data_IF_882591316825
#
_entry.id   IF_882591316825
#
_cell.length_a   1.000
_cell.length_b   1.000
_cell.length_c   1.000
_cell.angle_alpha   90.00
_cell.angle_beta   90.00
_cell.angle_gamma   90.00
#
_symmetry.space_group_name_H-M   'P 1'
#
loop_
_entity.id
_entity.type
_entity.pdbx_description
1 polymer ?
#
# COMPACT_ATOMS: atom_id res chain seq x y z
N UNK A 1 -19.18 28.01 37.48
CA UNK A 1 -19.47 28.90 36.50
C UNK A 1 -18.56 28.21 35.34
N UNK A 2 -19.04 28.92 34.56
CA UNK A 2 -18.86 28.52 33.14
C UNK A 2 -17.65 27.80 32.47
N UNK A 3 -17.31 27.24 31.48
CA UNK A 3 -17.80 27.03 30.23
C UNK A 3 -17.57 25.70 29.76
N UNK A 4 -19.15 25.65 28.93
CA UNK A 4 -19.34 24.49 27.55
C UNK A 4 -18.95 25.04 26.37
N UNK A 5 -18.33 24.95 25.81
CA UNK A 5 -18.02 25.18 24.05
C UNK A 5 -17.17 24.07 23.52
N UNK A 6 -18.93 24.38 22.69
CA UNK A 6 -18.86 22.65 21.45
C UNK A 6 -18.06 23.85 20.63
N UNK A 7 -17.43 22.58 19.91
CA UNK A 7 -16.57 22.88 18.72
C UNK A 7 -16.87 21.91 17.82
N UNK A 8 -18.19 22.23 17.25
CA UNK A 8 -18.64 21.60 16.01
C UNK A 8 -17.44 22.00 15.04
N UNK A 9 -16.22 20.85 15.00
CA UNK A 9 -15.10 20.46 13.88
C UNK A 9 -16.17 20.45 12.69
N UNK A 10 -16.56 21.93 11.40
CA UNK A 10 -16.69 21.51 10.22
C UNK A 10 -15.70 20.58 9.30
N UNK A 11 -15.78 18.97 9.49
CA UNK A 11 -15.03 18.60 8.89
C UNK A 11 -14.85 18.85 7.38
N UNK A 12 -13.75 19.86 7.21
CA UNK A 12 -13.57 20.31 5.43
C UNK A 12 -13.39 18.74 4.92
N UNK A 13 -14.31 17.90 4.24
CA UNK A 13 -14.03 17.62 3.36
C UNK A 13 -13.13 17.58 2.43
N UNK A 14 -11.63 16.93 3.02
CA UNK A 14 -10.76 17.33 1.49
C UNK A 14 -11.44 16.72 0.58
N UNK A 15 -10.80 17.22 -0.79
CA UNK A 15 -11.82 17.23 -1.55
C UNK A 15 -11.08 15.67 -2.54
N UNK A 16 -12.24 14.56 -3.07
CA UNK A 16 -11.48 13.50 -3.32
C UNK A 16 -10.37 14.06 -4.61
N UNK A 17 -9.46 13.16 -4.47
CA UNK A 17 -8.24 13.03 -5.99
C UNK A 17 -9.05 13.43 -6.86
N UNK A 18 -8.63 14.53 -7.86
CA UNK A 18 -8.99 14.27 -9.14
C UNK A 18 -8.78 13.47 -10.02
N UNK A 19 -10.33 12.90 -10.11
CA UNK A 19 -10.32 11.65 -11.03
C UNK A 19 -11.15 11.96 -12.48
N UNK A 20 -11.65 13.25 -12.58
CA UNK A 20 -12.43 13.72 -14.03
C UNK A 20 -11.42 13.86 -15.19
N UNK A 21 -11.67 12.79 -16.02
CA UNK A 21 -11.06 13.56 -17.48
C UNK A 21 -11.34 14.30 -18.47
N UNK A 22 -11.38 15.14 -19.05
CA UNK A 22 -11.58 16.16 -19.73
C UNK A 22 -11.29 15.92 -21.19
N UNK A 23 -12.32 15.18 -22.17
CA UNK A 23 -11.92 14.83 -23.20
C UNK A 23 -13.08 15.56 -24.28
N UNK A 24 -12.11 16.80 -24.74
CA UNK A 24 -12.45 17.81 -25.50
C UNK A 24 -12.77 17.38 -26.92
N UNK A 25 -13.82 17.28 -27.64
CA UNK A 25 -14.39 16.93 -29.24
C UNK A 25 -13.61 17.29 -29.78
N UNK A 26 -13.49 18.70 -29.81
CA UNK A 26 -12.87 19.21 -30.91
C UNK A 26 -13.29 19.35 -32.06
N UNK A 27 -12.40 19.87 -33.01
CA UNK A 27 -12.64 19.23 -34.99
C UNK A 27 -12.07 18.66 -35.66
N UNK A 28 -12.90 17.53 -35.74
CA UNK A 28 -12.35 16.14 -36.08
C UNK A 28 -11.05 15.59 -36.20
N UNK A 29 -10.26 14.74 -35.20
CA UNK A 29 -9.06 14.01 -35.62
C UNK A 29 -9.37 12.26 -34.72
N UNK A 30 -9.82 12.71 -33.34
CA UNK A 30 -10.04 11.95 -32.06
C UNK A 30 -11.55 10.96 -32.27
N UNK A 31 -11.27 9.97 -32.28
CA UNK A 31 -12.89 9.02 -31.86
C UNK A 31 -12.34 8.99 -29.95
N UNK A 32 -13.63 10.04 -30.12
CA UNK A 32 -14.04 10.39 -28.48
C UNK A 32 -14.46 9.53 -27.21
N UNK A 33 -15.33 8.46 -27.90
CA UNK A 33 -15.65 7.59 -27.40
C UNK A 33 -15.00 6.43 -27.10
N UNK A 34 -13.75 6.51 -28.05
CA UNK A 34 -12.94 5.20 -28.04
C UNK A 34 -11.75 5.78 -26.34
N UNK A 35 -11.43 7.30 -26.61
CA UNK A 35 -10.56 8.11 -25.88
C UNK A 35 -11.57 7.68 -24.25
N UNK A 36 -12.76 8.32 -24.20
CA UNK A 36 -13.57 8.05 -22.95
C UNK A 36 -13.35 6.54 -22.42
N UNK A 37 -13.71 5.41 -23.30
CA UNK A 37 -13.48 4.00 -22.52
C UNK A 37 -11.78 3.52 -22.16
N UNK A 38 -10.79 4.52 -23.11
CA UNK A 38 -9.79 4.35 -22.70
C UNK A 38 -9.10 4.92 -21.03
N UNK A 39 -10.12 5.79 -21.04
CA UNK A 39 -9.01 6.80 -19.48
C UNK A 39 -9.72 5.93 -18.71
N UNK A 40 -11.48 5.70 -18.83
CA UNK A 40 -11.63 4.87 -17.57
C UNK A 40 -11.82 3.34 -17.75
N UNK A 41 -11.16 2.94 -18.31
CA UNK A 41 -10.49 1.67 -18.14
C UNK A 41 -9.15 1.81 -17.13
N UNK A 42 -8.76 3.05 -16.88
CA UNK A 42 -7.35 3.04 -16.12
C UNK A 42 -7.86 4.13 -14.83
N UNK A 43 -9.40 4.02 -14.48
CA UNK A 43 -9.49 4.04 -13.33
C UNK A 43 -10.39 6.07 -13.33
N UNK A 44 -9.92 6.91 -14.29
CA UNK A 44 -10.40 8.06 -14.53
C UNK A 44 -11.97 8.20 -15.34
N UNK A 45 -12.57 8.72 -14.83
CA UNK A 45 -13.53 9.57 -15.32
C UNK A 45 -14.23 10.71 -16.12
N UNK A 46 -14.39 10.02 -17.66
CA UNK A 46 -13.91 10.85 -18.64
C UNK A 46 -15.27 11.97 -19.14
N UNK A 47 -14.93 12.82 -19.23
CA UNK A 47 -16.22 13.77 -18.98
C UNK A 47 -15.96 14.31 -20.60
N UNK A 48 -16.79 14.10 -21.70
CA UNK A 48 -16.52 15.20 -23.33
C UNK A 48 -17.57 15.65 -23.20
N UNK A 49 -16.52 16.82 -23.46
CA UNK A 49 -17.02 18.75 -23.78
C UNK A 49 -17.16 19.08 -24.92
N UNK A 50 -17.92 20.11 -25.40
CA UNK A 50 -17.41 20.44 -26.76
C UNK A 50 -17.07 22.04 -26.10
N UNK A 51 -16.69 22.94 -27.07
CA UNK A 51 -16.17 24.41 -27.00
C UNK A 51 -16.78 25.31 -26.47
N UNK A 52 -18.03 25.47 -26.19
CA UNK A 52 -18.97 25.94 -25.16
C UNK A 52 -19.15 25.60 -23.59
N UNK A 53 -18.64 24.01 -23.53
CA UNK A 53 -18.82 23.59 -22.15
C UNK A 53 -17.26 23.48 -21.64
N UNK A 54 -16.49 23.52 -22.78
CA UNK A 54 -14.87 23.29 -22.06
C UNK A 54 -14.52 24.20 -20.75
N UNK A 55 -14.90 25.65 -21.00
CA UNK A 55 -14.51 26.50 -19.90
C UNK A 55 -15.30 26.49 -18.85
N UNK A 56 -16.51 25.74 -18.38
CA UNK A 56 -17.16 25.66 -17.38
C UNK A 56 -16.65 24.09 -16.58
N UNK A 57 -16.19 23.04 -17.85
CA UNK A 57 -16.00 21.71 -17.41
C UNK A 57 -14.65 22.17 -16.89
N UNK A 58 -13.31 22.82 -16.88
CA UNK A 58 -12.30 22.89 -16.37
C UNK A 58 -12.34 23.78 -15.34
N UNK A 59 -13.18 24.81 -15.02
CA UNK A 59 -13.34 25.68 -13.43
C UNK A 59 -13.37 24.90 -12.87
N UNK A 60 -13.63 23.11 -12.92
CA UNK A 60 -13.94 22.59 -11.86
C UNK A 60 -12.78 21.90 -11.22
N UNK A 61 -12.34 21.63 -9.66
CA UNK A 61 -11.29 21.45 -9.31
C UNK A 61 -11.33 20.03 -8.90
N UNK A 62 -11.70 19.26 -9.66
CA UNK A 62 -12.13 17.31 -10.08
C UNK A 62 -11.46 16.94 -10.80
N UNK A 63 -11.08 18.14 -11.95
CA UNK A 63 -10.34 17.32 -13.59
C UNK A 63 -8.89 17.40 -13.39
N UNK A 64 -8.42 16.49 -12.98
CA UNK A 64 -7.26 15.78 -13.38
C UNK A 64 -6.35 15.90 -14.62
N UNK A 65 -6.88 15.87 -15.73
CA UNK A 65 -6.21 15.83 -17.37
C UNK A 65 -6.98 16.44 -18.15
N UNK A 66 -6.79 16.68 -19.49
CA UNK A 66 -7.52 17.33 -20.15
C UNK A 66 -6.93 16.75 -21.61
N UNK A 67 -7.79 15.92 -22.26
CA UNK A 67 -7.38 15.44 -23.59
C UNK A 67 -7.72 16.04 -24.86
N UNK A 68 -7.23 16.38 -25.54
CA UNK A 68 -7.90 17.05 -26.69
C UNK A 68 -7.26 16.80 -27.97
N UNK A 69 -7.85 17.12 -29.41
CA UNK A 69 -7.45 17.01 -31.26
C UNK A 69 -6.54 17.72 -31.47
N UNK A 70 -6.25 17.45 -32.55
CA UNK A 70 -4.88 18.22 -33.29
C UNK A 70 -4.91 19.80 -33.16
N UNK A 71 -3.66 20.38 -32.68
CA UNK A 71 -3.29 21.18 -33.09
C UNK A 71 -3.88 22.49 -34.15
N UNK A 72 -5.10 22.87 -34.85
CA UNK A 72 -4.89 24.30 -35.47
C UNK A 72 -6.73 25.08 -35.20
N UNK A 73 -6.27 26.31 -34.69
CA UNK A 73 -6.79 27.26 -33.75
C UNK A 73 -8.00 26.97 -32.81
N UNK A 74 -7.53 26.65 -31.35
CA UNK A 74 -8.53 27.07 -30.22
C UNK A 74 -7.75 27.99 -29.52
N UNK A 75 -7.57 28.93 -30.09
CA UNK A 75 -6.89 30.19 -28.58
C UNK A 75 -7.54 29.75 -27.36
N UNK A 76 -8.65 29.22 -27.23
CA UNK A 76 -9.60 28.71 -26.38
C UNK A 76 -8.73 27.69 -25.61
N UNK A 77 -8.51 26.88 -25.95
CA UNK A 77 -6.99 26.00 -25.16
C UNK A 77 -5.77 26.46 -24.47
N UNK A 78 -5.93 27.19 -25.63
CA UNK A 78 -4.27 28.29 -25.52
C UNK A 78 -4.56 29.58 -24.17
N UNK A 79 -5.68 29.58 -23.89
CA UNK A 79 -6.49 30.42 -22.68
C UNK A 79 -6.44 29.54 -21.80
N UNK A 80 -6.78 28.36 -21.44
CA UNK A 80 -6.90 27.22 -20.30
C UNK A 80 -5.82 27.42 -19.30
N UNK A 81 -6.04 26.62 -18.40
CA UNK A 81 -5.50 27.25 -17.13
C UNK A 81 -4.51 25.96 -17.07
N UNK A 82 -3.05 26.76 -17.03
CA UNK A 82 -1.83 25.96 -17.28
C UNK A 82 -1.18 25.27 -15.97
N UNK A 83 -2.66 24.94 -14.83
CA UNK A 83 -1.81 24.57 -13.45
C UNK A 83 -2.47 22.86 -13.90
N UNK A 84 -3.16 22.70 -15.14
CA UNK A 84 -3.43 21.12 -15.46
C UNK A 84 -2.60 20.69 -16.26
N UNK A 85 -2.63 19.39 -16.37
CA UNK A 85 -1.96 18.49 -17.64
C UNK A 85 -3.15 18.85 -19.07
N UNK A 86 -2.42 19.27 -19.74
CA UNK A 86 -2.73 19.18 -21.42
C UNK A 86 -2.28 18.36 -22.41
N UNK A 87 -3.18 17.13 -22.67
CA UNK A 87 -2.77 16.61 -23.71
C UNK A 87 -3.31 16.56 -24.90
N UNK A 88 -2.61 16.59 -25.93
CA UNK A 88 -2.49 17.12 -27.29
C UNK A 88 -2.56 15.29 -28.32
N UNK A 89 -3.66 15.15 -29.10
CA UNK A 89 -3.43 14.02 -29.87
C UNK A 89 -2.24 14.19 -31.06
N UNK A 90 -1.38 13.19 -31.32
CA UNK A 90 -0.39 13.32 -32.25
C UNK A 90 -1.21 12.08 -33.16
N UNK A 91 -1.55 12.37 -34.42
CA UNK A 91 -2.27 11.29 -35.26
C UNK A 91 -1.05 10.79 -35.93
N UNK A 92 0.21 11.31 -36.01
CA UNK A 92 0.97 10.32 -36.70
C UNK A 92 1.87 9.33 -35.62
N UNK A 93 1.31 9.42 -34.63
CA UNK A 93 1.99 8.76 -33.57
C UNK A 93 0.84 7.44 -32.67
N UNK A 94 -0.31 8.19 -32.65
CA UNK A 94 -1.53 7.39 -32.49
C UNK A 94 -1.48 7.75 -30.90
N UNK A 95 -1.10 8.81 -30.63
CA UNK A 95 -0.98 8.95 -28.72
C UNK A 95 -0.96 10.39 -28.58
N UNK A 96 -1.36 10.71 -27.18
CA UNK A 96 -1.42 12.38 -26.57
C UNK A 96 0.00 12.07 -26.45
N UNK A 97 0.17 13.53 -26.50
CA UNK A 97 1.27 14.73 -26.29
C UNK A 97 1.08 15.50 -25.17
N UNK A 98 1.82 15.29 -24.18
CA UNK A 98 1.73 16.44 -22.88
C UNK A 98 2.36 17.90 -23.67
N UNK A 99 1.48 18.51 -23.63
CA UNK A 99 1.92 20.14 -24.36
C UNK A 99 3.13 20.73 -23.63
N UNK A 100 3.88 21.40 -24.21
CA UNK A 100 4.98 21.66 -24.02
C UNK A 100 4.99 22.57 -23.11
N UNK A 101 3.86 23.76 -22.63
CA UNK A 101 4.16 24.62 -21.95
C UNK A 101 3.46 23.42 -20.10
N UNK A 102 3.53 22.40 -20.71
CA UNK A 102 2.99 22.00 -19.03
C UNK A 102 4.58 20.40 -18.88
N UNK A 103 5.56 20.83 -19.75
CA UNK A 103 6.77 20.05 -19.76
C UNK A 103 7.06 20.23 -18.23
N UNK A 104 7.16 21.20 -18.07
CA UNK A 104 7.32 21.38 -16.41
C UNK A 104 6.85 20.84 -15.12
N UNK A 105 5.41 20.05 -15.89
CA UNK A 105 4.81 19.09 -14.61
C UNK A 105 5.36 17.93 -14.77
N UNK A 106 5.06 17.29 -13.31
CA UNK A 106 5.09 15.60 -13.33
C UNK A 106 4.52 14.48 -13.76
N UNK A 107 4.06 14.99 -15.08
CA UNK A 107 2.80 14.16 -15.50
C UNK A 107 3.78 13.54 -17.37
N UNK A 108 3.08 12.31 -17.21
CA UNK A 108 3.98 12.10 -18.45
C UNK A 108 3.91 12.50 -19.30
N UNK A 109 4.83 12.63 -20.29
CA UNK A 109 5.31 13.17 -22.15
C UNK A 109 3.77 12.51 -23.21
N UNK A 110 4.05 11.54 -22.99
CA UNK A 110 3.04 10.76 -23.87
C UNK A 110 2.12 9.60 -23.47
N UNK A 111 0.54 9.41 -23.76
CA UNK A 111 -0.22 8.58 -23.37
C UNK A 111 -0.85 7.95 -24.57
N UNK A 112 -0.86 7.02 -24.34
CA UNK A 112 -1.66 6.27 -25.40
C UNK A 112 -3.43 5.91 -25.52
N UNK A 113 -3.95 5.43 -26.38
CA UNK A 113 -5.23 5.19 -26.56
C UNK A 113 -5.66 3.59 -26.29
N UNK A 114 -3.98 2.92 -26.60
CA UNK A 114 -4.24 1.65 -27.06
C UNK A 114 -3.81 0.98 -25.42
N UNK A 115 -4.16 0.03 -25.23
CA UNK A 115 -2.91 -0.85 -24.26
C UNK A 115 -2.28 -1.42 -24.74
N UNK A 116 -0.80 -0.40 -24.14
CA UNK A 116 0.39 -0.89 -24.85
C UNK A 116 1.36 -1.82 -23.65
N UNK A 117 2.11 -2.35 -24.52
CA UNK A 117 2.82 -3.58 -23.70
C UNK A 117 3.88 -2.10 -22.89
N UNK A 118 4.31 -2.30 -21.85
CA UNK A 118 5.36 -1.36 -21.09
C UNK A 118 6.53 -1.15 -22.16
N UNK A 119 7.10 -2.05 -22.67
CA UNK A 119 8.46 -1.69 -23.46
C UNK A 119 7.59 -0.58 -24.96
N UNK A 120 6.77 -0.54 -25.21
CA UNK A 120 6.70 0.25 -26.22
C UNK A 120 6.29 1.62 -25.38
N UNK A 121 5.52 1.87 -24.63
CA UNK A 121 5.51 3.21 -23.73
C UNK A 121 6.84 3.78 -23.23
N UNK A 122 7.72 3.09 -22.95
CA UNK A 122 9.55 3.52 -22.62
C UNK A 122 10.11 3.50 -23.92
N UNK A 123 10.19 3.39 -25.17
CA UNK A 123 10.64 3.27 -26.34
C UNK A 123 10.24 4.78 -26.56
N UNK A 124 8.76 5.01 -26.35
CA UNK A 124 7.98 6.53 -26.53
C UNK A 124 8.40 7.48 -25.71
N UNK A 125 8.81 7.15 -25.15
CA UNK A 125 9.04 8.34 -23.83
C UNK A 125 10.53 8.58 -23.35
N UNK A 126 10.96 7.33 -23.30
CA UNK A 126 12.91 7.78 -23.27
C UNK A 126 12.70 7.81 -21.82
N UNK A 127 13.84 8.25 -21.01
CA UNK A 127 14.14 7.98 -19.90
C UNK A 127 13.53 9.34 -19.02
N UNK A 128 12.65 9.93 -19.61
CA UNK A 128 11.79 11.49 -19.32
C UNK A 128 10.71 10.74 -18.26
N UNK A 129 10.85 9.41 -17.50
CA UNK A 129 10.00 8.86 -16.84
C UNK A 129 10.97 9.70 -15.41
N UNK A 130 10.23 10.90 -14.80
CA UNK A 130 9.57 11.01 -13.85
C UNK A 130 9.46 9.26 -13.63
N UNK A 131 10.17 8.71 -12.64
CA UNK A 131 9.19 7.52 -11.87
C UNK A 131 7.83 8.72 -11.31
N UNK A 132 6.70 7.61 -11.21
CA UNK A 132 5.70 8.02 -10.62
C UNK A 132 6.78 7.67 -9.21
N UNK A 133 7.14 8.44 -8.40
CA UNK A 133 6.00 8.94 -7.50
C UNK A 133 4.74 8.06 -7.75
N UNK A 134 4.26 7.60 -8.08
CA UNK A 134 2.65 7.92 -8.16
C UNK A 134 2.10 8.99 -7.08
N UNK A 135 2.10 10.19 -8.11
CA UNK A 135 1.28 10.87 -6.86
C UNK A 135 0.37 10.26 -5.93
N UNK A 136 0.32 10.47 -4.34
CA UNK A 136 0.46 9.50 -3.33
C UNK A 136 -1.44 9.23 -3.91
N UNK A 137 -2.31 9.97 -4.61
CA UNK A 137 -3.71 9.81 -4.74
C UNK A 137 -3.92 9.42 -6.30
N UNK A 138 -3.11 8.68 -7.36
CA UNK A 138 -3.02 8.21 -8.45
C UNK A 138 -2.29 6.71 -8.07
N UNK A 139 -3.24 5.77 -8.55
CA UNK A 139 -2.95 4.44 -8.50
C UNK A 139 -2.98 3.44 -7.53
N UNK A 140 -3.11 4.06 -5.83
CA UNK A 140 -3.74 3.56 -5.02
C UNK A 140 -4.83 2.40 -5.78
N UNK A 141 -4.81 1.15 -5.75
CA UNK A 141 -5.63 0.18 -6.08
C UNK A 141 -6.92 1.10 -4.97
N UNK A 142 -8.25 1.06 -5.16
CA UNK A 142 -9.42 1.20 -4.34
C UNK A 142 -8.77 0.25 -3.22
N UNK A 143 -9.14 0.72 -1.62
CA UNK A 143 -9.32 -0.98 -1.26
C UNK A 143 -10.28 -2.16 -2.03
N UNK A 144 -9.63 -3.23 -2.20
CA UNK A 144 -9.55 -4.03 -2.84
C UNK A 144 -11.02 -4.95 -2.36
N UNK A 145 -12.09 -4.96 -2.14
CA UNK A 145 -12.55 -5.85 -1.95
C UNK A 145 -12.39 -7.21 -1.17
N UNK A 146 -11.85 -6.96 0.11
CA UNK A 146 -11.31 -8.45 0.87
C UNK A 146 -11.83 -9.52 0.78
N UNK A 147 -13.49 -9.22 0.72
CA UNK A 147 -14.19 -10.65 0.17
C UNK A 147 -13.71 -11.84 -0.26
N UNK A 148 -12.79 -11.36 -1.27
CA UNK A 148 -12.05 -12.57 -2.10
C UNK A 148 -11.16 -13.55 -1.32
N UNK A 149 -10.15 -12.89 -0.44
CA UNK A 149 -9.78 -13.45 0.50
C UNK A 149 -10.38 -13.60 1.70
N UNK A 150 -11.95 -13.25 2.07
CA UNK A 150 -11.70 -13.97 3.27
C UNK A 150 -12.19 -15.29 3.38
N UNK A 151 -11.79 -15.97 4.34
CA UNK A 151 -11.79 -17.47 4.52
C UNK A 151 -12.60 -17.64 5.87
N UNK A 152 -13.04 -18.65 5.96
CA UNK A 152 -13.72 -19.18 7.05
C UNK A 152 -12.63 -19.16 8.40
N UNK A 153 -12.93 -19.44 9.66
CA UNK A 153 -12.33 -19.50 10.43
C UNK A 153 -11.71 -21.01 10.90
N UNK A 154 -12.09 -21.70 10.26
CA UNK A 154 -11.60 -23.27 10.15
C UNK A 154 -10.06 -23.09 9.61
N UNK A 155 -9.19 -24.41 10.22
CA UNK A 155 -7.85 -24.27 9.94
C UNK A 155 -7.78 -24.82 8.65
N UNK A 156 -8.84 -25.70 7.75
CA UNK A 156 -8.80 -26.01 6.24
C UNK A 156 -8.15 -24.92 5.72
N UNK A 157 -9.28 -24.03 5.39
CA UNK A 157 -10.07 -22.78 4.67
C UNK A 157 -8.38 -22.15 4.72
N UNK A 158 -8.04 -21.64 5.98
CA UNK A 158 -7.00 -20.63 6.22
C UNK A 158 -5.76 -20.98 5.58
N UNK A 159 -5.86 -22.50 5.48
CA UNK A 159 -4.21 -22.68 5.11
C UNK A 159 -4.24 -23.18 3.75
N UNK A 160 -5.60 -23.31 3.11
CA UNK A 160 -5.65 -23.80 1.83
C UNK A 160 -5.50 -21.97 1.01
N UNK A 161 -5.84 -21.43 1.52
CA UNK A 161 -5.54 -19.71 0.80
C UNK A 161 -3.87 -18.82 1.50
N UNK A 162 -4.02 -19.47 2.47
CA UNK A 162 -2.04 -19.09 2.64
C UNK A 162 -1.55 -19.90 1.62
N UNK A 163 -1.64 -21.16 0.98
CA UNK A 163 -0.64 -21.92 -0.01
C UNK A 163 -0.88 -21.56 -1.28
N UNK A 164 -2.35 -21.34 -1.33
CA UNK A 164 -2.54 -20.67 -3.00
C UNK A 164 -2.31 -19.05 -3.32
N UNK A 165 -2.44 -18.55 -1.96
CA UNK A 165 -2.61 -17.08 -2.19
C UNK A 165 -1.07 -16.29 -1.67
N UNK A 166 -0.77 -17.44 -0.75
CA UNK A 166 0.03 -16.56 0.17
C UNK A 166 -0.44 -15.69 1.76
N UNK A 167 -1.75 -15.21 1.76
CA UNK A 167 -2.20 -14.49 2.89
C UNK A 167 -3.11 -15.14 2.91
N UNK A 168 -4.17 -14.96 3.91
CA UNK A 168 -5.72 -15.42 4.33
C UNK A 168 -6.24 -14.38 4.79
N UNK A 169 -7.38 -14.07 4.71
CA UNK A 169 -7.85 -12.73 6.03
C UNK A 169 -9.15 -13.63 6.55
N UNK A 170 -9.19 -13.25 7.49
CA UNK A 170 -10.08 -13.96 8.60
C UNK A 170 -10.77 -12.76 9.63
N UNK A 171 -12.36 -12.87 9.41
CA UNK A 171 -13.22 -11.71 10.07
C UNK A 171 -12.88 -12.52 11.67
N UNK A 172 -13.08 -11.22 12.64
CA UNK A 172 -13.35 -11.72 13.86
C UNK A 172 -12.85 -12.81 14.38
N UNK A 173 -11.51 -12.98 14.11
CA UNK A 173 -11.27 -14.40 14.42
C UNK A 173 -10.68 -14.11 16.03
N UNK A 174 -9.83 -13.23 16.63
CA UNK A 174 -10.07 -13.19 18.27
C UNK A 174 -11.41 -12.27 18.22
N UNK A 175 -11.32 -12.48 19.60
CA UNK A 175 -12.47 -11.45 20.85
C UNK A 175 -11.75 -10.23 20.61
N UNK A 176 -12.72 -9.15 20.71
CA UNK A 176 -12.14 -8.22 20.73
C UNK A 176 -11.79 -7.41 22.35
N UNK A 177 -12.63 -8.48 23.25
CA UNK A 177 -11.93 -8.46 24.80
C UNK A 177 -10.73 -8.74 24.90
N UNK A 178 -10.14 -9.47 24.34
CA UNK A 178 -8.06 -9.98 24.48
C UNK A 178 -7.62 -9.05 23.85
N UNK A 179 -8.01 -8.39 22.74
CA UNK A 179 -7.73 -7.53 21.59
C UNK A 179 -7.35 -6.35 22.35
N UNK A 180 -8.76 -5.75 22.76
CA UNK A 180 -8.33 -4.94 23.78
C UNK A 180 -7.46 -4.54 24.93
N UNK A 181 -6.98 -6.14 25.75
CA UNK A 181 -6.23 -6.35 26.59
C UNK A 181 -5.02 -5.82 25.91
N UNK A 182 -4.65 -6.90 25.07
CA UNK A 182 -3.22 -6.64 24.06
C UNK A 182 -3.21 -4.91 24.05
N UNK A 183 -3.81 -4.54 23.23
CA UNK A 183 -3.71 -2.63 23.10
C UNK A 183 -3.56 -2.22 24.45
N UNK A 184 -4.04 -2.16 25.38
CA UNK A 184 -3.89 -1.63 26.35
C UNK A 184 -2.05 -2.32 27.19
N UNK A 185 -2.07 -3.03 27.15
CA UNK A 185 -0.43 -3.14 27.19
C UNK A 185 0.10 -2.94 26.50
N UNK A 186 -0.06 -2.75 24.87
CA UNK A 186 1.31 -2.08 23.94
C UNK A 186 1.10 -0.30 24.05
N UNK A 187 0.16 0.25 24.48
CA UNK A 187 -0.11 1.19 24.60
C UNK A 187 1.21 1.50 25.91
N UNK A 188 0.97 1.25 27.01
CA UNK A 188 2.04 1.31 28.21
C UNK A 188 3.11 1.16 28.43
N UNK A 189 3.20 0.34 27.04
CA UNK A 189 4.90 -0.28 26.75
C UNK A 189 5.38 0.63 25.23
N UNK A 190 4.57 1.66 25.02
CA UNK A 190 4.83 2.42 23.61
C UNK A 190 5.12 4.07 24.57
N UNK A 191 4.30 4.42 25.74
CA UNK A 191 4.35 5.66 26.72
C UNK A 191 5.85 5.35 27.12
N UNK A 192 6.26 3.80 27.60
CA UNK A 192 7.33 4.32 28.32
C UNK A 192 8.66 4.01 27.92
N UNK A 193 8.62 3.42 26.40
CA UNK A 193 9.46 3.52 25.15
C UNK A 193 10.11 5.20 24.70
N UNK A 194 8.80 5.76 24.74
CA UNK A 194 8.67 7.59 24.31
C UNK A 194 9.15 8.30 25.52
N UNK A 195 9.20 8.12 26.53
CA UNK A 195 9.77 8.50 28.39
C UNK A 195 11.17 8.26 28.02
N UNK A 196 11.65 6.95 27.54
CA UNK A 196 12.71 6.66 27.66
C UNK A 196 13.87 7.06 26.83
N UNK A 197 13.13 7.22 25.23
CA UNK A 197 13.92 7.82 24.36
C UNK A 197 14.20 9.39 24.80
N UNK A 198 12.74 10.07 25.22
CA UNK A 198 12.70 11.44 25.53
C UNK A 198 13.64 12.02 26.49
N UNK A 199 14.36 10.70 27.14
CA UNK A 199 15.53 11.04 28.17
C UNK A 199 16.63 10.58 27.59
N UNK A 200 16.77 10.21 26.45
CA UNK A 200 18.07 10.33 25.73
C UNK A 200 18.86 11.94 25.54
N UNK A 201 20.44 11.68 25.53
CA UNK A 201 21.04 12.80 24.83
C UNK A 201 21.80 12.98 23.85
N UNK A 202 21.24 13.39 22.65
CA UNK A 202 20.30 14.35 22.64
C UNK A 202 19.05 13.57 22.46
N UNK A 203 17.82 13.74 23.26
CA UNK A 203 16.37 12.96 22.65
C UNK A 203 16.06 12.72 21.84
N UNK A 204 15.68 11.46 21.60
CA UNK A 204 15.46 11.04 20.44
C UNK A 204 13.75 10.87 20.40
N UNK A 205 13.18 10.90 19.48
CA UNK A 205 11.44 11.08 19.12
C UNK A 205 10.83 9.89 18.45
N UNK A 206 9.36 9.55 18.56
CA UNK A 206 8.95 8.87 17.66
C UNK A 206 8.37 9.01 16.41
N UNK A 207 9.15 9.87 15.69
CA UNK A 207 9.04 10.68 14.62
C UNK A 207 9.77 9.87 13.45
N UNK A 208 9.25 10.56 11.76
CA UNK A 208 10.24 10.10 10.72
C UNK A 208 11.65 10.51 10.71
N UNK A 209 12.12 11.06 11.46
CA UNK A 209 13.60 11.96 11.16
C UNK A 209 14.27 10.66 12.21
N UNK A 210 14.02 11.14 12.98
CA UNK A 210 15.46 10.17 14.05
C UNK A 210 15.44 8.91 13.64
N UNK A 211 16.68 8.04 13.73
CA UNK A 211 16.49 6.59 13.26
C UNK A 211 17.55 6.04 14.38
N UNK A 212 17.21 4.94 14.81
CA UNK A 212 17.30 4.26 16.06
C UNK A 212 17.32 2.96 15.79
N UNK A 213 18.08 2.05 16.74
CA UNK A 213 18.28 0.46 17.00
C UNK A 213 18.17 0.13 18.08
N UNK A 214 17.40 -0.10 19.14
CA UNK A 214 17.38 -0.83 19.95
C UNK A 214 17.01 -2.29 20.28
N UNK A 215 17.34 -2.96 21.11
CA UNK A 215 16.47 -3.96 21.50
C UNK A 215 15.08 -4.26 21.30
N UNK A 216 14.57 -3.05 22.34
CA UNK A 216 13.40 -3.16 22.30
C UNK A 216 12.46 -2.63 21.64
N UNK A 217 13.28 -1.62 20.59
CA UNK A 217 12.10 -0.84 19.43
C UNK A 217 13.33 -0.30 18.43
N UNK A 218 12.90 -0.93 17.19
CA UNK A 218 13.77 -0.02 15.91
C UNK A 218 12.86 0.47 15.10
N UNK A 219 13.65 1.33 14.69
CA UNK A 219 12.77 2.31 13.14
C UNK A 219 13.25 1.28 12.08
N UNK A 220 11.67 1.03 11.40
CA UNK A 220 11.98 0.34 10.08
C UNK A 220 11.72 1.16 8.85
N UNK A 221 11.14 2.20 8.82
CA UNK A 221 10.74 2.96 7.81
C UNK A 221 10.29 4.45 8.49
N UNK A 222 10.27 5.72 7.76
CA UNK A 222 10.04 6.49 8.14
C UNK A 222 8.52 6.93 8.93
N UNK A 223 8.37 6.84 10.21
CA UNK A 223 7.25 6.52 11.54
C UNK A 223 6.80 5.68 11.79
N UNK A 224 7.80 4.56 11.41
CA UNK A 224 7.07 3.15 11.07
C UNK A 224 8.29 2.24 12.24
N UNK A 225 7.75 1.89 13.42
CA UNK A 225 8.30 1.37 14.50
C UNK A 225 8.21 -0.44 14.95
N UNK A 226 9.29 -0.95 15.37
CA UNK A 226 8.73 -2.03 15.30
C UNK A 226 9.20 -2.35 16.92
N UNK A 227 8.61 -2.78 17.74
CA UNK A 227 8.62 -2.77 19.16
C UNK A 227 7.95 -3.89 19.74
N UNK A 228 9.00 -4.62 20.14
CA UNK A 228 9.12 -5.91 21.50
C UNK A 228 7.80 -5.67 22.71
N UNK A 229 6.98 -6.24 22.64
CA UNK A 229 5.95 -6.74 23.36
C UNK A 229 5.67 -7.12 24.59
N UNK A 230 5.66 -6.59 25.74
CA UNK A 230 5.74 -7.70 27.06
C UNK A 230 4.86 -8.66 26.93
N UNK A 231 5.95 -10.04 27.54
CA UNK A 231 5.10 -11.72 27.71
C UNK A 231 3.89 -11.53 28.19
N UNK A 232 3.45 -10.90 28.68
CA UNK A 232 1.60 -10.63 29.05
C UNK A 232 1.09 -10.53 27.43
N UNK A 233 1.56 -9.90 26.36
CA UNK A 233 0.22 -10.16 25.95
C UNK A 233 0.10 -11.38 25.05
N UNK A 234 1.65 -12.39 25.16
CA UNK A 234 1.44 -13.28 24.82
C UNK A 234 0.65 -14.57 25.51
N UNK A 235 0.45 -14.29 26.72
CA UNK A 235 -0.67 -14.81 27.53
C UNK A 235 -2.09 -15.05 27.59
N UNK A 236 -2.13 -13.55 26.90
CA UNK A 236 -3.46 -13.55 26.45
C UNK A 236 -3.89 -14.08 25.37
N UNK A 237 -2.83 -14.61 24.43
CA UNK A 237 -2.83 -15.34 23.09
C UNK A 237 -2.76 -16.82 23.23
N UNK A 238 -2.46 -17.63 24.80
CA UNK A 238 -1.82 -18.81 24.87
C UNK A 238 -2.99 -19.75 24.09
N UNK A 239 -4.26 -19.04 24.05
CA UNK A 239 -5.58 -19.82 23.42
C UNK A 239 -5.66 -19.56 21.80
N UNK A 240 -4.65 -18.87 21.27
CA UNK A 240 -4.85 -18.02 20.21
C UNK A 240 -5.71 -18.93 19.14
N UNK A 241 -6.92 -18.54 18.47
CA UNK A 241 -7.56 -19.43 17.15
C UNK A 241 -6.98 -19.50 16.25
N UNK A 242 -5.81 -19.16 15.46
CA UNK A 242 -5.07 -19.42 14.64
C UNK A 242 -4.53 -20.86 14.93
N UNK A 243 -4.16 -21.09 15.95
CA UNK A 243 -3.08 -22.52 16.36
C UNK A 243 -3.17 -23.49 15.44
N UNK A 244 -4.36 -24.13 14.97
CA UNK A 244 -4.83 -25.33 14.71
C UNK A 244 -4.86 -24.68 12.88
N UNK A 245 -4.21 -23.90 12.26
CA UNK A 245 -3.78 -23.48 10.80
C UNK A 245 -2.32 -23.33 10.77
N UNK A 246 -1.97 -22.74 11.94
CA UNK A 246 -0.59 -23.07 12.03
C UNK A 246 0.19 -24.57 12.01
N UNK A 247 -0.62 -25.40 13.01
CA UNK A 247 0.36 -26.32 12.62
C UNK A 247 0.10 -27.30 11.65
N UNK A 248 -1.25 -27.13 11.06
CA UNK A 248 -1.32 -27.42 9.20
C UNK A 248 0.17 -26.83 8.77
N UNK A 249 0.23 -25.78 8.77
CA UNK A 249 1.01 -25.15 7.70
C UNK A 249 2.41 -25.25 8.14
N UNK A 250 2.69 -25.45 9.50
CA UNK A 250 4.45 -25.80 9.98
C UNK A 250 4.53 -26.95 10.43
N UNK A 251 3.35 -27.43 10.96
CA UNK A 251 3.68 -28.86 12.10
C UNK A 251 3.14 -28.20 13.29
N UNK A 252 3.26 -29.74 13.99
CA UNK A 252 2.68 -29.47 15.00
C UNK A 252 3.69 -28.85 15.93
N UNK A 253 5.18 -29.30 15.58
CA UNK A 253 6.11 -28.87 16.34
C UNK A 253 6.73 -27.40 16.31
N UNK A 254 5.97 -26.48 15.87
CA UNK A 254 6.45 -24.85 15.14
C UNK A 254 6.45 -24.80 16.44
N UNK A 255 7.77 -23.58 16.35
CA UNK A 255 8.23 -22.27 17.51
C UNK A 255 7.61 -21.07 16.87
N UNK A 256 7.41 -20.52 18.08
CA UNK A 256 7.32 -18.67 17.92
C UNK A 256 8.76 -18.26 17.84
N UNK A 257 9.19 -17.37 16.86
CA UNK A 257 10.17 -16.53 16.32
C UNK A 257 10.61 -15.36 17.09
N UNK A 258 9.31 -14.30 16.73
CA UNK A 258 9.03 -13.19 17.40
C UNK A 258 7.69 -12.96 17.52
N UNK A 259 6.99 -12.08 18.79
CA UNK A 259 6.18 -11.62 19.21
C UNK A 259 6.24 -9.79 19.31
N UNK A 260 5.88 -8.95 18.09
CA UNK A 260 6.21 -7.51 18.22
C UNK A 260 4.73 -6.64 18.12
N UNK A 261 5.11 -5.31 18.01
CA UNK A 261 4.07 -4.60 17.55
C UNK A 261 4.48 -3.39 16.33
N UNK A 262 4.03 -3.57 14.95
CA UNK A 262 4.41 -2.50 14.65
C UNK A 262 3.41 -0.96 14.59
N UNK A 263 4.00 -0.50 14.66
CA UNK A 263 3.38 1.20 15.05
C UNK A 263 3.72 1.96 13.93
N UNK A 264 2.77 2.53 13.52
CA UNK A 264 2.83 3.75 12.42
C UNK A 264 2.33 4.56 12.98
N UNK A 265 2.77 5.99 13.27
CA UNK A 265 3.04 6.89 13.61
C UNK A 265 2.07 8.41 12.52
N UNK A 266 1.48 9.00 12.80
CA UNK A 266 0.86 10.17 12.07
C UNK A 266 2.32 10.57 11.25
N UNK A 267 1.62 10.96 9.75
CA UNK A 267 3.06 11.26 9.15
C UNK A 267 4.08 9.96 8.18
N UNK A 268 3.75 8.71 8.49
CA UNK A 268 4.34 7.72 8.52
C UNK A 268 4.31 7.49 6.88
N UNK A 269 5.60 7.09 6.13
CA UNK A 269 5.73 7.10 5.11
C UNK A 269 5.49 5.39 4.30
N UNK A 270 4.87 5.28 3.14
CA UNK A 270 4.71 4.11 2.37
C UNK A 270 6.04 3.48 2.31
N UNK A 271 6.41 1.75 2.70
CA UNK A 271 7.26 1.15 2.86
C UNK A 271 7.72 1.04 1.48
N UNK A 272 9.10 0.44 1.05
CA UNK A 272 9.49 -0.07 0.14
C UNK A 272 8.78 -1.45 0.39
N UNK A 273 8.49 -2.01 -1.12
CA UNK A 273 8.15 -3.44 -1.21
C UNK A 273 9.34 -4.33 -0.23
N UNK A 274 8.85 -5.59 0.03
CA UNK A 274 9.57 -6.49 0.76
C UNK A 274 8.69 -7.85 1.09
N UNK A 275 9.66 -8.90 1.50
CA UNK A 275 9.30 -10.35 1.84
C UNK A 275 10.11 -10.23 3.08
N UNK A 276 9.53 -10.41 4.75
CA UNK A 276 9.99 -10.92 5.80
C UNK A 276 11.18 -11.72 5.83
N UNK A 277 10.84 -12.57 5.10
CA UNK A 277 12.22 -13.67 4.80
C UNK A 277 12.10 -13.91 3.45
N UNK A 278 13.51 -14.83 2.84
CA UNK A 278 13.62 -15.53 1.80
C UNK A 278 13.49 -16.36 1.51
N UNK A 279 12.93 -17.23 0.21
CA UNK A 279 13.12 -18.42 -0.16
C UNK A 279 14.39 -19.15 0.61
N UNK A 280 14.19 -20.27 0.65
CA UNK A 280 15.21 -21.05 1.34
C UNK A 280 16.65 -21.93 0.06
N UNK A 281 16.05 -21.54 -0.90
CA UNK A 281 16.88 -21.72 -2.38
C UNK A 281 16.51 -20.43 -3.86
N UNK A 282 17.17 -19.72 -3.14
CA UNK A 282 16.57 -17.99 -3.83
C UNK A 282 17.12 -18.35 -5.09
N UNK A 283 16.82 -17.68 -6.15
CA UNK A 283 17.63 -17.91 -7.29
C UNK A 283 17.51 -19.10 -8.12
N UNK A 284 16.76 -20.06 -7.77
CA UNK A 284 16.32 -21.76 -8.33
C UNK A 284 15.01 -21.26 -8.81
N UNK A 285 15.11 -22.55 -9.72
CA UNK A 285 13.14 -23.04 -9.82
C UNK A 285 12.95 -24.10 -8.85
N UNK A 286 13.50 -24.28 -7.38
CA UNK A 286 12.68 -24.86 -6.67
C UNK A 286 12.10 -24.28 -5.86
N UNK A 287 10.77 -24.48 -5.62
CA UNK A 287 9.55 -23.97 -5.35
C UNK A 287 9.01 -25.32 -3.99
N UNK A 288 9.31 -24.47 -2.98
CA UNK A 288 8.69 -25.51 -1.60
C UNK A 288 7.35 -25.09 -1.39
N UNK A 289 6.30 -25.66 -1.64
CA UNK A 289 4.73 -25.34 -1.47
C UNK A 289 4.32 -24.76 -0.53
N UNK A 290 5.27 -25.67 0.82
CA UNK A 290 4.64 -25.61 2.42
C UNK A 290 5.63 -24.63 2.90
N UNK A 291 4.92 -23.53 3.86
CA UNK A 291 5.56 -22.35 4.34
C UNK A 291 6.64 -23.14 5.32
N UNK A 292 7.69 -22.32 5.11
CA UNK A 292 9.03 -22.45 6.79
C UNK A 292 8.69 -21.56 7.76
N UNK A 293 7.85 -20.17 7.43
CA UNK A 293 7.91 -19.34 8.45
C UNK A 293 6.13 -18.47 8.41
N UNK A 294 5.45 -18.74 8.71
CA UNK A 294 4.07 -17.41 8.71
C UNK A 294 3.80 -17.09 9.83
N UNK A 295 3.37 -15.32 9.48
CA UNK A 295 3.33 -14.70 10.46
C UNK A 295 1.92 -14.08 10.32
N UNK A 296 1.26 -13.98 11.43
CA UNK A 296 -0.40 -13.92 11.73
C UNK A 296 -0.23 -12.24 12.29
N UNK A 297 -1.07 -11.29 11.90
CA UNK A 297 -0.89 -9.96 12.35
C UNK A 297 -2.36 -9.69 12.63
N UNK A 298 -2.51 -8.85 14.31
CA UNK A 298 -3.93 -8.69 14.70
C UNK A 298 -3.98 -7.12 14.41
N UNK A 299 -4.45 -6.27 13.70
CA UNK A 299 -4.96 -4.91 14.16
C UNK A 299 -5.50 -4.53 15.85
N UNK A 300 -4.87 -3.74 15.87
CA UNK A 300 -5.39 -3.34 17.59
C UNK A 300 -6.20 -1.91 17.55
N UNK A 301 -6.36 -1.73 15.83
CA UNK A 301 -7.43 -0.26 15.62
C UNK A 301 -8.36 -0.87 14.62
N UNK A 302 -8.82 -0.44 14.13
CA UNK A 302 -9.66 -0.39 12.62
C UNK A 302 -9.13 0.52 11.65
N UNK A 303 -8.59 -0.50 10.59
CA UNK A 303 -7.19 -0.16 9.80
C UNK A 303 -8.09 0.16 8.49
N UNK A 304 -7.96 1.67 8.12
CA UNK A 304 -8.83 1.76 6.74
C UNK A 304 -7.79 2.50 5.95
N UNK A 305 -8.24 3.35 4.89
CA UNK A 305 -7.12 3.91 3.76
C UNK A 305 -6.46 5.33 4.46
N UNK A 306 -6.66 5.75 5.04
CA UNK A 306 -5.77 7.24 6.07
C UNK A 306 -5.67 6.93 6.86
N UNK A 307 -5.07 5.84 7.89
CA UNK A 307 -4.41 5.07 8.85
C UNK A 307 -3.50 4.16 8.08
N UNK A 308 -3.79 3.85 7.03
CA UNK A 308 -2.88 3.10 5.53
C UNK A 308 -2.81 1.65 6.13
N UNK A 309 -3.15 0.73 5.52
CA UNK A 309 -3.21 -0.66 5.37
C UNK A 309 -1.83 -1.26 5.17
N UNK A 310 -2.12 -2.78 5.45
CA UNK A 310 -0.91 -3.03 4.55
C UNK A 310 -1.43 -3.86 3.56
N UNK A 311 -0.65 -3.68 2.18
CA UNK A 311 -0.69 -3.84 1.06
C UNK A 311 0.41 -5.07 0.65
N UNK A 312 -0.44 -6.57 0.18
CA UNK A 312 0.26 -7.35 -0.41
C UNK A 312 0.17 -7.62 -1.94
N UNK A 313 0.43 -8.49 -2.33
CA UNK A 313 0.79 -9.18 -3.37
C UNK A 313 0.45 -11.03 -3.62
N UNK A 314 -0.86 -11.49 -3.29
CA UNK A 314 -1.15 -12.65 -3.08
C UNK A 314 -0.37 -13.12 -4.63
N UNK A 315 0.29 -14.30 -4.07
CA UNK A 315 0.83 -15.72 -5.06
C UNK A 315 2.63 -14.96 -5.66
N UNK A 316 2.53 -13.97 -4.66
CA UNK A 316 4.31 -13.54 -5.10
C UNK A 316 4.98 -14.59 -4.58
N UNK A 317 4.65 -15.16 -3.19
CA UNK A 317 5.36 -16.03 -2.36
C UNK A 317 5.69 -17.50 -3.36
N UNK A 318 5.45 -17.46 -4.42
CA UNK A 318 5.91 -18.45 -5.14
C UNK A 318 7.36 -18.40 -6.25
N UNK A 319 7.23 -17.09 -6.10
CA UNK A 319 8.75 -16.61 -7.08
C UNK A 319 9.76 -16.79 -5.93
N UNK A 320 11.21 -17.30 -5.95
CA UNK A 320 12.19 -17.36 -5.21
C UNK A 320 13.26 -15.54 -5.16
N UNK A 321 12.46 -15.71 -6.47
CA UNK A 321 13.06 -13.63 -6.52
C UNK A 321 12.11 -12.64 -6.94
N UNK A 322 10.80 -12.79 -6.00
CA UNK A 322 10.30 -11.65 -6.44
C UNK A 322 10.62 -10.42 -5.66
N UNK A 323 11.16 -10.44 -4.25
CA UNK A 323 11.87 -9.20 -4.21
C UNK A 323 12.88 -8.58 -4.84
N UNK A 324 13.81 -9.54 -5.64
CA UNK A 324 14.75 -9.12 -6.17
C UNK A 324 14.14 -8.22 -7.79
N UNK A 325 12.99 -9.28 -8.21
CA UNK A 325 11.94 -8.94 -9.00
C UNK A 325 11.80 -7.25 -9.10
N UNK A 326 11.02 -7.32 -7.72
CA UNK A 326 10.26 -5.59 -7.41
C UNK A 326 11.02 -4.45 -7.59
N UNK A 327 12.68 -5.10 -6.91
CA UNK A 327 13.87 -4.28 -6.97
C UNK A 327 14.35 -3.84 -8.36
N UNK A 328 14.34 -4.79 -9.47
CA UNK A 328 14.51 -4.90 -10.49
C UNK A 328 13.26 -4.70 -11.31
N UNK A 329 12.13 -4.47 -11.06
CA UNK A 329 10.99 -4.12 -11.68
C UNK A 329 11.45 -2.15 -11.46
N UNK A 330 11.55 -1.71 -11.18
CA UNK A 330 12.10 -0.62 -10.84
C UNK A 330 13.10 -0.04 -11.75
N UNK A 331 14.29 -1.25 -11.67
CA UNK A 331 15.00 -1.04 -13.02
C UNK A 331 14.81 -1.41 -15.09
N UNK A 332 13.79 -2.72 -14.62
CA UNK A 332 14.24 -3.28 -16.04
C UNK A 332 12.58 -3.96 -16.32
N UNK A 333 11.24 -3.51 -15.36
CA UNK A 333 10.09 -3.45 -15.66
C UNK A 333 9.82 -5.78 -15.95
N UNK A 334 10.28 -6.18 -15.07
CA UNK A 334 10.14 -8.14 -15.09
C UNK A 334 8.72 -7.61 -14.06
N UNK A 335 8.52 -9.27 -14.70
CA UNK A 335 6.78 -9.42 -14.67
C UNK A 335 6.76 -10.38 -13.52
N UNK A 336 5.82 -10.43 -12.48
CA UNK A 336 5.63 -10.70 -10.96
C UNK A 336 4.56 -11.79 -11.25
N UNK A 337 4.26 -12.73 -10.87
CA UNK A 337 3.11 -13.21 -11.06
C UNK A 337 2.03 -13.02 -9.83
N UNK A 338 2.04 -12.04 -9.63
CA UNK A 338 1.15 -11.45 -9.10
C UNK A 338 -0.22 -11.34 -10.31
N UNK A 339 -1.49 -11.09 -9.94
CA UNK A 339 -2.82 -10.74 -10.70
C UNK A 339 -3.07 -8.81 -10.18
N UNK A 340 -2.72 -8.69 -8.99
CA UNK A 340 -2.59 -7.73 -8.32
C UNK A 340 -2.46 -7.22 -6.89
N UNK A 341 -2.05 -5.97 -6.49
CA UNK A 341 -2.09 -5.90 -5.20
C UNK A 341 -3.00 -5.71 -4.28
N UNK A 342 -3.46 -5.70 -2.85
CA UNK A 342 -4.40 -5.76 -2.45
C UNK A 342 -4.31 -5.26 -1.08
N UNK A 343 -4.73 -3.79 -0.77
CA UNK A 343 -4.45 -3.61 0.38
C UNK A 343 -5.94 -3.65 1.60
N UNK A 344 -5.48 -4.66 2.71
CA UNK A 344 -6.20 -5.48 3.35
C UNK A 344 -6.66 -4.29 4.86
N UNK A 345 -7.52 -2.94 4.59
CA UNK A 345 -8.00 -2.63 5.54
C UNK A 345 -9.05 -3.82 6.70
N UNK A 346 -9.25 -4.24 7.77
CA UNK A 346 -9.53 -5.17 8.73
C UNK A 346 -9.48 -4.48 9.83
N UNK A 347 -10.64 -4.39 10.74
CA UNK A 347 -11.34 -4.08 11.62
C UNK A 347 -10.32 -4.99 12.85
N UNK A 348 -10.30 -4.55 14.50
CA UNK A 348 -10.91 -4.93 15.54
C UNK A 348 -11.05 -6.25 15.72
N UNK A 349 -10.39 -7.43 15.30
CA UNK A 349 -10.96 -8.78 16.26
C UNK A 349 -11.06 -9.75 14.39
N UNK A 350 -10.38 -9.33 13.65
CA UNK A 350 -9.71 -9.63 12.19
C UNK A 350 -8.45 -9.97 12.78
N UNK A 351 -7.81 -11.07 11.77
CA UNK A 351 -6.27 -11.54 11.47
C UNK A 351 -6.21 -12.01 10.22
N UNK A 352 -4.75 -11.60 9.87
CA UNK A 352 -4.57 -11.85 8.71
C UNK A 352 -3.07 -12.77 9.11
N UNK A 353 -3.36 -13.58 8.43
CA UNK A 353 -2.15 -15.01 8.13
C UNK A 353 -1.31 -14.86 6.95
N UNK A 354 -0.08 -14.41 6.77
CA UNK A 354 0.69 -14.69 5.31
C UNK A 354 1.82 -15.29 5.86
N UNK A 355 2.37 -16.02 4.49
CA UNK A 355 3.42 -16.93 4.39
C UNK A 355 4.67 -15.30 4.26
N UNK A 356 5.50 -15.48 4.67
CA UNK A 356 6.30 -14.45 5.19
C UNK A 356 7.42 -14.45 3.65
N UNK A 357 7.13 -15.15 2.91
CA UNK A 357 7.62 -14.99 1.40
C UNK A 357 6.59 -13.93 0.71
N UNK A 358 5.73 -13.58 0.76
CA UNK A 358 4.44 -12.74 0.18
C UNK A 358 5.11 -11.72 0.35
N UNK A 359 5.27 -11.06 -0.65
CA UNK A 359 5.71 -9.75 -0.79
C UNK A 359 4.62 -8.51 -0.59
N UNK A 360 4.55 -7.66 0.60
CA UNK A 360 3.85 -6.77 1.19
C UNK A 360 4.54 -5.64 1.45
N UNK A 361 4.17 -4.77 1.74
CA UNK A 361 4.85 -3.50 2.38
C UNK A 361 3.60 -2.13 3.12
N UNK A 362 3.73 -1.88 4.32
CA UNK A 362 2.65 -1.03 4.98
C UNK A 362 2.67 0.75 4.17
N UNK A 363 0.91 0.73 3.97
CA UNK A 363 1.01 2.00 3.27
C UNK A 363 0.98 3.56 4.28
N UNK A 364 1.29 4.57 3.43
CA UNK A 364 1.51 5.57 4.72
C UNK A 364 0.20 6.07 5.32
N UNK A 365 0.67 6.37 6.84
CA UNK A 365 -0.59 6.74 8.11
C UNK A 365 -0.39 8.61 7.62
N UNK A 366 -2.09 8.90 7.04
CA UNK A 366 -2.15 10.25 6.67
C UNK A 366 -3.11 10.26 7.78
N UNK A 367 -3.94 9.28 8.69
CA UNK A 367 -4.56 9.50 9.82
C UNK A 367 -3.77 10.64 10.79
N UNK A 368 -4.42 11.10 12.22
CA UNK A 368 -4.30 11.75 13.12
C UNK A 368 -3.93 10.65 14.77
N UNK A 369 -3.98 9.74 14.06
CA UNK A 369 -3.50 8.92 15.27
C UNK A 369 -2.55 7.53 14.64
N UNK A 370 -1.85 7.11 15.94
CA UNK A 370 -1.29 5.78 15.97
C UNK A 370 -2.08 5.15 15.51
N UNK A 371 -1.06 3.83 14.47
CA UNK A 371 -2.07 2.32 13.96
C UNK A 371 -1.23 1.39 14.76
N UNK A 372 -1.33 0.69 15.25
CA UNK A 372 -0.88 -0.50 16.15
C UNK A 372 -1.11 -1.74 15.54
N UNK A 373 -0.11 -2.36 14.99
CA UNK A 373 -0.51 -3.77 14.65
C UNK A 373 0.18 -5.08 15.30
N UNK A 374 -0.61 -5.98 15.92
CA UNK A 374 0.52 -6.68 16.81
C UNK A 374 0.72 -8.13 15.47
N UNK A 375 1.27 -8.51 15.99
CA UNK A 375 2.19 -9.77 15.19
C UNK A 375 2.70 -10.97 15.72
N UNK A 376 2.71 -11.43 15.39
CA UNK A 376 3.64 -13.19 15.64
C UNK A 376 3.62 -14.22 14.66
N UNK A 377 5.58 -14.29 14.81
CA UNK A 377 5.70 -15.27 13.45
C UNK A 377 5.94 -16.59 14.47
N UNK A 378 5.33 -17.51 13.18
CA UNK A 378 5.82 -19.34 13.68
C UNK A 378 6.79 -19.50 12.71
N UNK A 379 6.96 -20.39 13.37
CA UNK A 379 8.39 -21.05 12.21
C UNK A 379 8.28 -22.57 12.21
N UNK A 380 8.84 -22.97 11.40
CA UNK A 380 9.07 -24.93 11.61
C UNK A 380 10.30 -25.12 12.51
N UNK A 381 10.15 -26.01 13.30
CA UNK A 381 11.26 -25.89 14.38
C UNK A 381 12.84 -25.83 13.67
N UNK A 382 12.93 -26.17 12.55
CA UNK A 382 14.61 -26.31 11.79
C UNK A 382 14.79 -25.25 11.40
N UNK A 383 14.09 -24.49 11.35
CA UNK A 383 14.19 -22.79 10.37
C UNK A 383 14.55 -21.42 11.36
N UNK A 384 15.63 -20.87 11.25
CA UNK A 384 16.35 -20.26 11.63
C UNK A 384 16.61 -18.35 10.99
N UNK A 385 16.01 -17.70 11.26
CA UNK A 385 16.23 -16.24 10.37
C UNK A 385 17.59 -16.01 10.28
N UNK A 386 17.89 -15.95 8.59
CA UNK A 386 19.65 -15.23 8.94
C UNK A 386 20.06 -13.93 9.08
N UNK A 387 18.61 -13.28 9.24
CA UNK A 387 18.79 -11.94 9.66
C UNK A 387 18.37 -11.73 10.96
N UNK A 388 18.53 -10.94 11.82
CA UNK A 388 18.22 -10.88 13.27
C UNK A 388 17.28 -9.42 12.89
N UNK A 389 15.86 -10.00 13.39
CA UNK A 389 14.53 -9.19 13.46
C UNK A 389 15.31 -7.61 14.64
N UNK A 390 15.67 -7.75 15.57
CA UNK A 390 16.69 -6.97 16.58
C UNK A 390 17.94 -7.21 16.53
N UNK A 391 18.33 -5.83 17.22
CA UNK A 391 19.90 -6.15 17.51
C UNK A 391 20.43 -6.55 18.86
N UNK A 392 21.41 -7.68 18.96
CA UNK A 392 21.19 -8.07 20.03
C UNK A 392 21.64 -6.90 21.67
N UNK A 393 21.58 -7.53 22.70
CA UNK A 393 21.62 -6.45 23.68
C UNK A 393 23.02 -6.52 24.00
N UNK A 394 23.83 -4.84 23.55
CA UNK A 394 24.95 -4.57 23.54
C UNK A 394 25.23 -4.01 25.19
#
# INVERSE_FOLDING_TARGET
>A
MHRLALLLGTALALAPAPRRAVVYRGEEDIDVDAVAASLQSRGLEPDVVDVDRLAAALAQPDVAAIYAGRYASHEALDALDQTKPLYRYEKSAGAFKLDRRCEASDAPKWVSLEVESEEKCLERNGWNFLTPEEPATWGAPPCLDVEEFVVDKDASSIRDAVIEHGVAFVRDMVDKETLARCAAVVDDRWAAVEAALGAKTPPLLLNGIDRFEFNEIVHRSDGRFDMKVPDEVRKFLDSAPWMPAIHKLLGPDCVSLYDSCIISVPGAKTQDMHCDNGHLFPHTDVHIASPHCVTVICPLVDVDADNGPTEFWPGSHYESVAKELFEERARTGAHIPSKSSLQLAGSVGDAILFDTRTVHRGMANSGTAKRPILYIAYARPWYTEGTKNFPDET
#
